data_IF_811964405678
#
_entry.id   IF_811964405678
#
_cell.length_a   1.000
_cell.length_b   1.000
_cell.length_c   1.000
_cell.angle_alpha   90.00
_cell.angle_beta   90.00
_cell.angle_gamma   90.00
#
_symmetry.space_group_name_H-M   'P 1'
#
loop_
_entity.id
_entity.type
_entity.pdbx_description
1 polymer ?
#
# COMPACT_ATOMS: atom_id res chain seq x y z
N UNK A 1 -7.66 12.33 -18.11
CA UNK A 1 -7.81 10.69 -17.29
C UNK A 1 -9.66 10.93 -17.69
N UNK A 2 -9.93 9.68 -18.74
CA UNK A 2 -11.55 9.80 -18.91
C UNK A 2 -12.06 8.46 -17.59
N UNK A 3 -12.59 8.35 -17.15
CA UNK A 3 -13.57 7.24 -16.15
C UNK A 3 -13.78 6.16 -17.23
N UNK A 4 -14.22 6.22 -18.10
CA UNK A 4 -14.57 5.04 -19.15
C UNK A 4 -13.08 4.31 -19.27
N UNK A 5 -12.15 4.77 -19.45
CA UNK A 5 -10.21 3.91 -19.29
C UNK A 5 -10.05 3.57 -18.05
N UNK A 6 -10.34 4.36 -17.17
CA UNK A 6 -10.20 4.02 -15.50
C UNK A 6 -11.18 2.45 -15.75
N UNK A 7 -12.31 2.62 -16.02
CA UNK A 7 -13.18 1.24 -15.80
C UNK A 7 -13.22 -0.09 -16.76
N UNK A 8 -12.35 0.26 -17.80
CA UNK A 8 -11.99 -0.37 -18.57
C UNK A 8 -10.86 -1.12 -18.02
N UNK A 9 -9.68 -0.49 -17.41
CA UNK A 9 -8.42 -0.98 -16.73
C UNK A 9 -8.56 -1.46 -15.17
N UNK A 10 -9.97 -1.24 -14.73
CA UNK A 10 -10.14 -2.04 -13.10
C UNK A 10 -10.76 -3.27 -13.67
N UNK A 11 -11.54 -3.50 -14.60
CA UNK A 11 -12.20 -4.93 -15.40
C UNK A 11 -10.83 -5.39 -16.01
N UNK A 12 -10.17 -4.94 -16.92
CA UNK A 12 -8.93 -5.71 -17.48
C UNK A 12 -8.28 -6.27 -16.00
N UNK A 13 -8.13 -5.37 -15.03
CA UNK A 13 -7.45 -5.56 -13.90
C UNK A 13 -7.89 -7.40 -12.78
N UNK A 14 -9.08 -7.11 -12.86
CA UNK A 14 -10.32 -7.81 -12.11
C UNK A 14 -10.39 -9.49 -12.93
N UNK A 15 -10.01 -9.40 -14.04
CA UNK A 15 -10.22 -10.75 -15.31
C UNK A 15 -8.80 -11.43 -15.09
N UNK A 16 -7.62 -10.21 -15.27
CA UNK A 16 -6.93 -11.28 -15.02
C UNK A 16 -5.46 -11.64 -14.16
N UNK A 17 -6.11 -10.64 -12.57
CA UNK A 17 -5.91 -11.21 -11.11
C UNK A 17 -6.99 -11.00 -9.97
N UNK A 18 -7.77 -11.62 -10.28
CA UNK A 18 -8.98 -12.30 -9.16
C UNK A 18 -8.80 -11.95 -7.98
N UNK A 19 -7.70 -12.10 -7.29
CA UNK A 19 -7.41 -12.26 -6.16
C UNK A 19 -6.76 -10.83 -5.62
N UNK A 20 -6.73 -9.85 -6.70
CA UNK A 20 -6.49 -8.65 -5.85
C UNK A 20 -7.84 -7.98 -5.44
N UNK A 21 -8.96 -8.50 -6.06
CA UNK A 21 -10.09 -8.27 -5.96
C UNK A 21 -11.00 -9.08 -4.54
N UNK A 22 -10.37 -10.30 -3.90
CA UNK A 22 -10.70 -11.14 -2.81
C UNK A 22 -10.00 -10.54 -1.73
N UNK A 23 -11.15 -9.93 -0.94
CA UNK A 23 -10.08 -9.20 0.58
C UNK A 23 -9.92 -10.44 0.84
N UNK A 24 -7.93 -10.05 1.80
CA UNK A 24 -7.39 -10.69 2.56
C UNK A 24 -6.80 -11.74 1.67
N UNK A 25 -7.31 -11.93 0.33
CA UNK A 25 -6.24 -12.87 -0.90
C UNK A 25 -5.08 -12.43 -1.22
N UNK A 26 -5.29 -10.78 -1.99
CA UNK A 26 -4.13 -9.86 -2.56
C UNK A 26 -2.89 -9.82 -1.77
N UNK A 27 -2.41 -9.27 -2.57
CA UNK A 27 -0.81 -9.11 -2.58
C UNK A 27 -0.27 -7.99 -1.02
N UNK A 28 0.02 -8.56 0.16
CA UNK A 28 0.31 -7.67 0.78
C UNK A 28 1.33 -6.48 0.71
N UNK A 29 1.62 -5.33 1.11
CA UNK A 29 2.63 -4.36 1.43
C UNK A 29 2.98 -3.88 2.24
N UNK A 30 3.78 -2.96 2.98
CA UNK A 30 4.18 -2.55 3.65
C UNK A 30 4.66 -1.16 3.48
N UNK A 31 4.30 -0.14 4.44
CA UNK A 31 5.37 0.98 4.50
C UNK A 31 6.56 0.59 5.22
N UNK A 32 7.56 0.86 4.51
CA UNK A 32 9.12 0.54 5.16
C UNK A 32 9.63 1.91 5.69
N UNK A 33 9.88 2.35 6.91
CA UNK A 33 10.61 3.93 7.53
C UNK A 33 12.68 3.66 6.33
N UNK A 34 12.12 4.94 5.84
CA UNK A 34 14.03 5.08 4.73
C UNK A 34 14.07 6.13 6.07
N UNK A 35 15.86 5.60 6.24
CA UNK A 35 16.29 6.40 7.71
C UNK A 35 17.55 7.42 6.42
N UNK A 36 17.55 8.39 5.65
CA UNK A 36 18.56 9.11 5.56
C UNK A 36 18.43 10.50 5.01
N UNK A 37 19.32 11.18 4.76
CA UNK A 37 19.58 12.79 4.73
C UNK A 37 18.41 13.71 3.95
N UNK A 38 17.28 13.41 3.26
CA UNK A 38 16.05 14.14 3.08
C UNK A 38 15.06 14.06 4.33
N UNK A 39 15.27 13.77 5.09
CA UNK A 39 14.45 14.17 6.13
C UNK A 39 14.81 16.65 6.31
N UNK A 40 14.57 16.76 5.67
CA UNK A 40 14.81 18.29 5.72
C UNK A 40 13.69 19.46 5.81
N UNK A 41 13.70 20.16 6.87
CA UNK A 41 12.62 21.09 7.20
C UNK A 41 11.02 20.88 7.72
N UNK A 42 10.94 20.58 9.05
CA UNK A 42 9.73 20.71 9.89
C UNK A 42 9.28 20.04 10.56
N UNK A 43 9.29 18.83 10.60
CA UNK A 43 9.03 17.56 11.36
C UNK A 43 9.55 16.93 11.44
N UNK A 44 9.61 15.65 11.92
CA UNK A 44 9.93 14.45 12.16
C UNK A 44 9.28 12.86 11.19
N UNK A 45 9.33 13.81 9.90
CA UNK A 45 9.42 13.35 8.76
C UNK A 45 9.84 11.35 8.58
N UNK A 46 9.27 10.87 9.11
CA UNK A 46 9.49 9.55 8.12
C UNK A 46 8.83 9.21 7.30
N UNK A 47 10.25 9.28 6.74
CA UNK A 47 9.87 9.24 4.76
C UNK A 47 9.57 7.32 5.10
N UNK A 48 8.61 7.52 4.68
CA UNK A 48 7.80 5.80 4.55
C UNK A 48 7.24 5.78 2.72
N UNK A 49 8.30 4.33 2.61
CA UNK A 49 8.13 3.95 1.21
C UNK A 49 7.21 2.61 1.25
N UNK A 50 6.46 2.53 0.20
CA UNK A 50 5.03 1.54 0.24
C UNK A 50 6.01 0.79 -0.38
N UNK A 51 6.04 -0.82 0.07
CA UNK A 51 6.58 -1.61 -0.88
C UNK A 51 5.92 -2.80 -1.14
N UNK A 52 6.07 -3.76 -1.49
CA UNK A 52 5.42 -4.78 -1.37
C UNK A 52 6.01 -6.28 -0.41
N UNK A 53 5.18 -6.41 0.58
CA UNK A 53 5.35 -7.37 1.87
C UNK A 53 6.52 -8.18 1.70
N UNK A 54 7.67 -8.38 2.31
CA UNK A 54 8.24 -9.34 2.93
C UNK A 54 8.84 -9.37 3.74
N UNK A 55 8.49 -10.52 4.24
CA UNK A 55 8.53 -11.02 5.91
C UNK A 55 9.88 -10.96 6.08
N UNK A 56 10.96 -11.15 5.11
CA UNK A 56 12.22 -11.29 5.89
C UNK A 56 13.24 -9.83 6.19
N UNK A 57 12.40 -8.58 5.08
CA UNK A 57 12.57 -7.71 5.06
C UNK A 57 11.84 -6.51 6.12
N UNK A 58 10.57 -7.37 6.45
CA UNK A 58 10.30 -6.39 7.60
C UNK A 58 10.45 -6.41 9.16
N UNK A 59 11.11 -8.20 9.17
CA UNK A 59 11.93 -8.09 10.46
C UNK A 59 12.56 -8.08 10.75
N UNK A 60 13.78 -7.64 9.54
CA UNK A 60 15.04 -7.13 9.83
C UNK A 60 14.81 -5.31 10.09
N UNK A 61 14.06 -4.83 9.58
CA UNK A 61 14.08 -3.33 9.51
C UNK A 61 13.10 -2.97 11.16
N UNK A 62 12.67 -3.93 11.68
CA UNK A 62 11.96 -3.89 12.95
C UNK A 62 13.37 -3.91 13.88
N UNK A 63 13.90 -4.90 13.57
CA UNK A 63 15.13 -5.46 14.36
C UNK A 63 16.34 -4.02 14.64
N UNK A 64 16.28 -3.31 13.20
CA UNK A 64 17.02 -2.26 12.98
C UNK A 64 16.13 -0.99 13.89
N UNK A 65 15.47 -0.94 14.71
CA UNK A 65 14.24 -0.38 15.36
C UNK A 65 13.50 1.25 13.80
N UNK A 66 13.47 0.51 12.55
CA UNK A 66 13.10 1.33 11.69
C UNK A 66 11.51 1.36 11.50
N UNK A 67 10.34 1.55 11.44
CA UNK A 67 8.89 1.51 11.69
C UNK A 67 8.57 0.56 10.24
N UNK A 68 7.70 -0.50 10.64
CA UNK A 68 7.05 -1.03 9.77
C UNK A 68 5.61 -1.19 9.42
N UNK A 69 4.93 -0.89 8.99
CA UNK A 69 3.40 -0.82 8.67
C UNK A 69 2.50 -2.25 8.13
N UNK A 70 2.33 -2.94 8.23
CA UNK A 70 1.81 -3.65 7.27
C UNK A 70 0.22 -3.43 6.81
N UNK A 71 0.06 -3.63 5.37
CA UNK A 71 -1.45 -2.86 5.10
C UNK A 71 -1.86 -3.36 3.59
N UNK A 72 -2.97 -3.57 3.57
CA UNK A 72 -3.81 -4.53 2.90
C UNK A 72 -4.67 -3.71 1.87
N UNK A 73 -4.07 -3.28 0.44
CA UNK A 73 -4.46 -1.91 -0.41
C UNK A 73 -6.26 -2.02 -0.60
N UNK A 74 -6.87 -3.63 -0.99
CA UNK A 74 -7.80 -4.11 -1.06
C UNK A 74 -8.80 -3.45 0.18
N UNK A 75 -8.51 -3.70 1.19
CA UNK A 75 -9.26 -2.87 2.41
C UNK A 75 -9.53 -1.36 2.80
N UNK A 76 -8.12 -1.14 2.14
CA UNK A 76 -7.83 0.20 2.45
C UNK A 76 -8.74 1.18 1.56
N UNK A 77 -9.23 0.49 0.14
CA UNK A 77 -9.97 0.73 -0.93
C UNK A 77 -11.18 0.48 -0.64
N UNK A 78 -11.65 -0.71 -0.29
CA UNK A 78 -13.04 -0.71 0.35
C UNK A 78 -13.67 0.00 0.95
N UNK A 79 -13.27 0.50 2.50
CA UNK A 79 -13.00 1.79 3.18
C UNK A 79 -13.19 2.84 2.64
N UNK A 80 -12.78 3.22 1.58
CA UNK A 80 -12.43 4.58 1.13
C UNK A 80 -13.95 4.29 0.24
N UNK A 81 -13.98 3.64 -0.44
CA UNK A 81 -15.41 3.39 -1.09
C UNK A 81 -16.35 3.48 -0.97
N UNK A 82 -16.62 2.72 0.34
CA UNK A 82 -17.96 3.05 1.38
C UNK A 82 -18.15 4.44 1.64
N UNK A 83 -16.89 5.12 2.16
CA UNK A 83 -17.03 6.30 2.96
C UNK A 83 -17.68 7.44 1.79
N UNK A 84 -16.76 7.22 0.08
CA UNK A 84 -17.31 7.97 -1.05
C UNK A 84 -18.91 7.60 -1.39
N UNK A 85 -19.70 6.72 -0.70
CA UNK A 85 -20.88 6.18 -1.64
C UNK A 85 -21.95 7.06 -0.55
N UNK A 86 -21.22 7.76 0.82
CA UNK A 86 -22.40 8.60 1.37
C UNK A 86 -22.22 10.10 0.69
#
# INVERSE_FOLDING_TARGET
MSFDLAGETVKTLKDKEPELFKSGQGKRFMLLGAVGEKATKGGTELMLSLVEFDRDKAIASVVEGQPVISVWLDQIYQQIALKLKN
#
